data_IF_761511173801
#
_entry.id   IF_761511173801
#
_cell.length_a   1.000
_cell.length_b   1.000
_cell.length_c   1.000
_cell.angle_alpha   90.00
_cell.angle_beta   90.00
_cell.angle_gamma   90.00
#
_symmetry.space_group_name_H-M   'P 1'
#
loop_
_entity.id
_entity.type
_entity.pdbx_description
1 polymer ?
#
# COMPACT_ATOMS: atom_id res chain seq x y z
N UNK A 1 20.71 3.53 20.66
CA UNK A 1 19.39 3.52 20.55
C UNK A 1 18.32 2.65 19.13
N UNK A 2 17.91 1.42 19.67
CA UNK A 2 16.86 0.46 19.33
C UNK A 2 15.90 1.23 18.22
N UNK A 3 16.04 1.32 17.04
CA UNK A 3 15.09 1.76 16.01
C UNK A 3 13.53 1.11 15.87
N UNK A 4 12.66 1.25 17.35
CA UNK A 4 11.53 0.91 17.34
C UNK A 4 10.64 0.71 16.33
N UNK A 5 11.20 1.92 15.37
CA UNK A 5 10.40 2.32 13.76
C UNK A 5 10.79 1.14 13.12
N UNK A 6 11.84 0.55 12.84
CA UNK A 6 11.82 -0.57 11.68
C UNK A 6 11.78 -1.84 12.44
N UNK A 7 11.47 -1.96 13.38
CA UNK A 7 11.01 -3.50 14.11
C UNK A 7 9.58 -3.56 13.69
N UNK A 8 8.89 -2.39 14.10
CA UNK A 8 7.49 -2.37 13.98
C UNK A 8 7.15 -2.53 12.14
N UNK A 9 7.39 -1.56 11.38
CA UNK A 9 7.38 -1.99 9.81
C UNK A 9 7.86 -3.15 9.25
N UNK A 10 8.76 -3.61 9.89
CA UNK A 10 9.07 -5.10 9.35
C UNK A 10 8.61 -6.41 10.15
N UNK A 11 7.59 -6.09 11.00
CA UNK A 11 6.72 -6.50 11.54
C UNK A 11 5.49 -6.92 10.80
N UNK A 12 5.10 -5.83 10.54
CA UNK A 12 3.86 -5.51 9.61
C UNK A 12 3.85 -6.13 8.47
N UNK A 13 4.57 -5.60 7.48
CA UNK A 13 5.16 -6.35 6.80
C UNK A 13 5.41 -8.05 6.59
N UNK A 14 6.07 -8.39 7.60
CA UNK A 14 6.45 -10.21 7.39
C UNK A 14 4.80 -10.72 7.61
N UNK A 15 4.31 -9.86 8.77
CA UNK A 15 2.52 -10.34 8.68
C UNK A 15 1.54 -10.47 7.47
N UNK A 16 1.49 -9.31 6.42
CA UNK A 16 1.18 -9.81 5.22
C UNK A 16 1.63 -10.81 4.56
N UNK A 17 3.01 -10.96 4.55
CA UNK A 17 3.37 -11.97 3.67
C UNK A 17 3.34 -13.75 4.17
N UNK A 18 2.92 -13.56 5.51
CA UNK A 18 2.59 -14.66 6.21
C UNK A 18 0.82 -15.12 6.56
N UNK A 19 0.26 -14.42 6.10
CA UNK A 19 -0.91 -14.70 6.15
C UNK A 19 -1.59 -15.64 4.70
N UNK A 20 -2.03 -16.88 4.55
CA UNK A 20 -2.66 -17.81 3.89
C UNK A 20 -4.21 -16.61 3.41
N UNK A 21 -4.43 -17.07 1.86
CA UNK A 21 -5.44 -16.17 1.05
C UNK A 21 -6.96 -16.42 2.35
N UNK A 22 -6.85 -17.39 3.01
CA UNK A 22 -7.89 -17.62 4.11
C UNK A 22 -7.61 -16.91 5.40
N UNK A 23 -7.12 -16.06 5.80
CA UNK A 23 -6.89 -14.88 6.47
C UNK A 23 -8.00 -13.84 7.15
N UNK A 24 -7.88 -13.59 8.04
CA UNK A 24 -9.07 -12.89 8.04
C UNK A 24 -9.15 -11.21 7.48
N UNK A 25 -9.56 -10.95 6.41
CA UNK A 25 -9.57 -9.43 5.67
C UNK A 25 -9.43 -8.43 6.24
N UNK A 26 -9.43 -8.26 7.91
CA UNK A 26 -9.65 -7.04 8.63
C UNK A 26 -8.14 -7.01 9.25
N UNK A 27 -7.80 -8.12 9.06
CA UNK A 27 -5.60 -8.38 9.76
C UNK A 27 -4.93 -7.37 8.32
N UNK A 28 -5.07 -8.04 7.54
CA UNK A 28 -4.46 -7.30 6.37
C UNK A 28 -4.73 -6.05 6.00
N UNK A 29 -6.00 -5.55 6.12
CA UNK A 29 -6.55 -4.54 5.62
C UNK A 29 -6.01 -3.22 7.17
N UNK A 30 -5.64 -4.08 8.55
CA UNK A 30 -5.11 -3.42 9.23
C UNK A 30 -3.62 -3.37 9.27
N UNK A 31 -2.84 -4.10 8.95
CA UNK A 31 -1.22 -4.51 8.56
C UNK A 31 -1.11 -3.48 7.34
N UNK A 32 -2.01 -3.45 6.33
CA UNK A 32 -1.50 -2.47 5.27
C UNK A 32 -1.77 -0.79 5.81
N UNK A 33 -3.01 -0.86 6.53
CA UNK A 33 -3.12 0.75 7.65
C UNK A 33 -2.17 0.76 8.87
N UNK A 34 -1.45 -0.04 8.91
CA UNK A 34 -0.63 0.34 10.00
C UNK A 34 1.19 0.67 8.75
N UNK A 35 1.27 0.02 8.11
CA UNK A 35 2.25 0.10 6.96
C UNK A 35 2.01 1.67 6.13
N UNK A 36 0.95 2.61 6.18
CA UNK A 36 0.85 3.38 5.44
C UNK A 36 0.88 4.44 6.61
N UNK A 37 0.65 4.48 8.08
CA UNK A 37 0.27 5.30 9.42
C UNK A 37 2.07 5.59 9.89
N UNK A 38 2.63 4.20 9.27
CA UNK A 38 4.55 4.23 9.60
C UNK A 38 5.28 4.88 8.28
N UNK A 39 4.62 4.84 7.61
CA UNK A 39 5.57 5.34 6.01
C UNK A 39 5.19 6.76 6.69
N UNK A 40 4.33 7.52 7.43
CA UNK A 40 4.24 9.11 6.91
C UNK A 40 5.44 10.18 7.09
N UNK A 41 6.62 9.35 8.30
CA UNK A 41 7.52 9.55 8.57
C UNK A 41 9.02 9.64 7.49
N UNK A 42 9.68 10.29 6.85
CA UNK A 42 10.54 10.11 6.14
C UNK A 42 11.91 8.80 7.11
N UNK A 43 12.02 8.41 8.08
CA UNK A 43 12.79 6.89 8.88
C UNK A 43 11.64 6.18 8.42
N UNK A 44 10.22 6.55 8.59
CA UNK A 44 9.22 5.01 8.49
C UNK A 44 9.02 5.16 7.05
N UNK A 45 9.53 5.63 5.84
CA UNK A 45 9.91 5.15 4.72
C UNK A 45 10.79 4.39 4.46
N UNK A 46 11.72 5.54 5.11
CA UNK A 46 13.22 4.20 4.81
C UNK A 46 13.38 2.59 5.24
N UNK A 47 12.19 3.14 6.36
CA UNK A 47 12.37 1.35 7.01
C UNK A 47 11.33 0.72 6.27
N UNK A 48 10.47 0.77 5.75
CA UNK A 48 9.28 0.22 4.97
C UNK A 48 9.98 -0.35 3.81
N UNK A 49 10.79 0.66 3.06
CA UNK A 49 11.72 0.31 1.72
C UNK A 49 12.65 -0.98 2.63
N UNK A 50 13.29 -0.76 3.53
CA UNK A 50 14.25 -1.90 4.20
C UNK A 50 13.41 -2.99 4.15
N UNK A 51 11.99 -2.98 4.74
CA UNK A 51 11.04 -4.16 5.22
C UNK A 51 10.59 -4.47 3.70
N UNK A 52 10.95 -4.03 2.25
CA UNK A 52 10.58 -4.88 1.23
C UNK A 52 9.24 -4.80 0.93
N UNK A 53 8.74 -3.38 1.59
CA UNK A 53 7.11 -3.23 1.12
C UNK A 53 6.74 -3.22 -0.30
N UNK A 54 7.49 -2.73 -0.62
CA UNK A 54 7.69 -2.86 -2.43
C UNK A 54 6.67 -4.21 -2.95
N UNK A 55 7.42 -5.28 -2.46
CA UNK A 55 6.91 -6.72 -2.72
C UNK A 55 5.44 -6.94 -2.19
N UNK A 56 5.19 -6.49 -0.56
CA UNK A 56 4.64 -7.34 0.27
C UNK A 56 2.83 -6.42 -0.37
N UNK A 57 3.10 -5.24 -0.67
CA UNK A 57 1.62 -4.30 -0.74
C UNK A 57 1.00 -4.90 -2.20
N UNK A 58 2.35 -5.03 -3.51
CA UNK A 58 1.11 -5.22 -4.60
C UNK A 58 0.29 -6.26 -4.99
N UNK A 59 0.47 -7.65 -3.94
CA UNK A 59 -0.25 -9.03 -4.19
C UNK A 59 -2.12 -8.12 -3.72
N UNK A 60 -1.78 -7.10 -2.77
CA UNK A 60 -3.12 -7.07 -1.84
C UNK A 60 -3.73 -6.04 -2.75
N UNK A 61 -4.03 -5.77 -3.95
CA UNK A 61 -4.48 -4.96 -4.95
C UNK A 61 -5.49 -6.22 -5.66
N UNK A 62 -5.03 -7.41 -5.73
CA UNK A 62 -6.03 -8.19 -5.72
C UNK A 62 -6.81 -9.04 -5.01
N UNK A 63 -6.42 -8.24 -3.60
CA UNK A 63 -7.44 -8.83 -2.42
C UNK A 63 -9.15 -8.72 -2.90
N UNK A 64 -10.18 -9.74 -2.48
CA UNK A 64 -11.12 -9.69 -2.27
C UNK A 64 -12.20 -8.41 -1.94
N UNK A 65 -11.39 -8.41 -0.47
CA UNK A 65 -11.96 -7.24 0.30
C UNK A 65 -11.31 -5.99 -0.34
N UNK A 66 -12.20 -4.80 -0.62
CA UNK A 66 -12.67 -3.78 -1.08
C UNK A 66 -11.60 -2.44 0.11
N UNK A 67 -11.84 -2.88 1.12
CA UNK A 67 -11.05 -2.62 2.53
C UNK A 67 -9.90 -2.70 2.44
N UNK A 68 -9.06 -4.07 2.19
CA UNK A 68 -7.70 -4.55 1.89
C UNK A 68 -7.19 -3.33 0.82
N UNK A 69 -7.71 -3.32 -0.26
CA UNK A 69 -7.33 -3.02 -1.33
C UNK A 69 -7.06 -1.42 -1.26
N UNK A 70 -8.16 -1.06 -0.64
CA UNK A 70 -8.17 0.60 -0.27
C UNK A 70 -7.18 1.02 0.87
N UNK A 71 -6.41 -0.08 1.90
CA UNK A 71 -5.58 0.40 2.48
C UNK A 71 -4.72 0.03 1.71
N UNK A 72 -4.25 -0.64 0.88
CA UNK A 72 -2.91 -1.36 0.33
C UNK A 72 -2.54 0.40 -0.85
N UNK A 73 -3.75 0.60 -1.47
CA UNK A 73 -3.49 1.92 -2.24
C UNK A 73 -3.10 2.88 -1.49
N UNK A 74 -3.50 3.17 -0.51
CA UNK A 74 -3.10 3.97 0.49
C UNK A 74 -1.67 4.05 0.80
N UNK A 75 -1.29 2.88 1.48
CA UNK A 75 0.16 2.67 1.69
C UNK A 75 1.32 2.62 0.51
N UNK A 76 0.46 2.65 -0.63
CA UNK A 76 1.37 2.54 -1.95
C UNK A 76 1.67 4.20 -1.92
N UNK A 77 0.71 4.46 -1.64
CA UNK A 77 0.58 6.08 -2.08
C UNK A 77 1.80 6.83 -1.54
N UNK A 78 1.54 6.64 0.28
CA UNK A 78 2.23 7.11 0.92
C UNK A 78 3.90 6.96 0.72
N UNK A 79 4.34 5.02 0.35
CA UNK A 79 5.13 4.63 0.19
C UNK A 79 5.95 5.83 -0.72
N UNK A 80 5.53 5.73 -1.68
CA UNK A 80 5.55 6.08 -3.70
C UNK A 80 6.26 7.63 -3.39
N UNK A 81 6.14 8.36 -2.28
CA UNK A 81 6.87 9.54 -1.53
C UNK A 81 8.43 9.31 -2.10
N UNK A 82 8.71 8.10 -1.62
CA UNK A 82 10.49 7.92 -1.40
C UNK A 82 10.53 7.80 -3.27
N UNK A 83 11.37 8.43 -3.53
CA UNK A 83 12.15 8.08 -5.16
C UNK A 83 12.37 6.51 -5.54
N UNK A 84 13.20 5.75 -4.75
CA UNK A 84 12.95 4.37 -4.93
C UNK A 84 11.72 3.46 -4.97
N UNK A 85 10.88 4.16 -3.90
CA UNK A 85 9.22 3.57 -4.04
C UNK A 85 8.91 3.35 -5.69
N UNK A 86 8.55 5.00 -5.92
CA UNK A 86 8.12 5.42 -7.27
C UNK A 86 8.46 4.36 -8.65
N UNK A 87 9.68 4.21 -8.43
CA UNK A 87 10.36 3.19 -9.35
C UNK A 87 10.23 2.03 -9.68
N UNK A 88 10.00 1.23 -8.39
CA UNK A 88 9.54 -0.08 -7.97
C UNK A 88 8.10 0.18 -8.40
N UNK A 89 7.32 0.96 -7.97
CA UNK A 89 5.67 0.92 -7.96
C UNK A 89 5.13 1.28 -9.59
N UNK A 90 6.21 1.66 -10.72
CA UNK A 90 5.93 2.41 -11.95
C UNK A 90 4.79 1.01 -12.45
N UNK A 91 5.08 0.01 -12.69
CA UNK A 91 4.09 -1.22 -12.86
C UNK A 91 3.05 -1.26 -12.45
N UNK A 92 2.88 -0.59 -11.58
CA UNK A 92 1.51 -0.75 -11.08
C UNK A 92 0.26 0.08 -11.72
N UNK A 93 0.49 0.97 -12.64
CA UNK A 93 -0.31 1.93 -12.80
C UNK A 93 -1.45 1.83 -13.78
N UNK A 94 -1.07 0.30 -14.45
CA UNK A 94 -1.98 -0.01 -15.41
C UNK A 94 -3.03 -1.14 -14.29
N UNK A 95 -2.55 -1.66 -13.27
CA UNK A 95 -2.98 -2.39 -12.77
C UNK A 95 -4.13 -1.29 -12.08
N UNK A 96 -3.60 -0.65 -11.68
CA UNK A 96 -4.69 1.01 -10.98
C UNK A 96 -5.72 1.36 -11.82
N UNK A 97 -5.28 1.47 -12.71
CA UNK A 97 -5.98 1.91 -13.97
C UNK A 97 -7.65 0.96 -14.04
N UNK A 98 -6.77 -0.40 -14.39
CA UNK A 98 -7.73 -1.55 -14.62
C UNK A 98 -8.96 -1.55 -13.22
N UNK A 99 -8.15 -1.94 -11.97
CA UNK A 99 -8.78 -1.58 -10.65
C UNK A 99 -9.58 -0.71 -10.62
N UNK A 100 -9.52 0.35 -11.15
CA UNK A 100 -10.48 1.76 -11.13
C UNK A 100 -12.06 1.78 -12.07
N UNK A 101 -11.73 1.11 -13.27
CA UNK A 101 -12.48 0.47 -14.32
C UNK A 101 -13.30 -0.75 -13.63
N UNK A 102 -13.17 -1.70 -12.88
CA UNK A 102 -13.37 -2.67 -12.40
C UNK A 102 -14.47 -2.74 -11.41
N UNK A 103 -14.62 -1.49 -10.29
CA UNK A 103 -15.00 -1.34 -8.86
C UNK A 103 -16.48 -0.93 -9.43
N UNK A 104 -17.66 -1.57 -9.59
CA UNK A 104 -19.06 -1.44 -9.84
C UNK A 104 -19.29 -0.26 -8.18
N UNK A 105 -20.51 0.61 -8.83
CA UNK A 105 -20.44 1.56 -8.16
C UNK A 105 -21.32 1.23 -6.68
N UNK A 106 -21.04 2.17 -5.78
CA UNK A 106 -21.35 2.33 -4.17
C UNK A 106 -21.39 3.50 -3.67
N UNK A 107 -21.63 3.85 -2.33
CA UNK A 107 -21.46 5.02 -1.79
C UNK A 107 -20.07 5.24 -1.24
N UNK A 108 -19.11 4.38 -1.65
CA UNK A 108 -17.80 4.03 -0.91
C UNK A 108 -17.01 4.74 -1.98
N UNK A 109 -17.23 4.89 -3.26
CA UNK A 109 -16.65 4.61 -4.70
C UNK A 109 -15.83 6.03 -4.44
N UNK A 110 -16.41 7.40 -4.30
CA UNK A 110 -15.49 8.31 -4.49
C UNK A 110 -14.20 8.46 -3.85
N UNK A 111 -14.31 7.71 -2.39
CA UNK A 111 -13.04 7.49 -1.60
C UNK A 111 -12.11 6.42 -2.15
N UNK A 112 -12.49 5.61 -3.40
CA UNK A 112 -11.70 4.40 -3.90
C UNK A 112 -11.14 5.25 -4.74
N UNK A 113 -11.91 5.86 -5.58
CA UNK A 113 -11.36 6.56 -7.15
C UNK A 113 -10.00 7.47 -6.59
N UNK A 114 -10.68 8.15 -5.97
CA UNK A 114 -9.93 9.43 -5.65
C UNK A 114 -8.22 8.88 -5.28
N UNK A 115 -8.29 7.80 -4.23
CA UNK A 115 -7.27 6.84 -3.70
C UNK A 115 -6.52 6.27 -4.79
N UNK A 116 -6.86 5.69 -5.77
CA UNK A 116 -6.36 5.49 -7.32
C UNK A 116 -5.43 6.79 -7.80
N UNK A 117 -6.28 7.76 -8.23
CA UNK A 117 -6.08 8.85 -8.37
C UNK A 117 -4.94 9.05 -7.88
N UNK A 118 -4.92 9.38 -7.00
CA UNK A 118 -3.88 9.59 -6.17
C UNK A 118 -2.36 8.78 -6.39
N UNK A 119 -3.02 7.83 -6.24
CA UNK A 119 -1.95 6.74 -5.98
C UNK A 119 -0.97 6.83 -7.80
N UNK A 120 -1.62 6.72 -8.57
CA UNK A 120 -1.23 7.03 -9.87
C UNK A 120 -0.50 8.23 -10.05
N UNK A 121 -1.11 9.43 -9.64
CA UNK A 121 -0.11 10.59 -9.98
C UNK A 121 0.59 10.74 -8.84
N UNK A 122 0.69 10.07 -8.02
CA UNK A 122 2.31 10.06 -7.61
C UNK A 122 3.19 9.67 -7.43
N UNK A 123 3.06 7.69 -8.10
CA UNK A 123 3.67 7.10 -8.51
C UNK A 123 4.64 8.39 -9.86
N UNK A 124 3.17 8.68 -11.10
CA UNK A 124 3.77 8.75 -11.79
C UNK A 124 4.80 10.58 -12.34
N UNK A 125 4.57 11.06 -11.18
CA UNK A 125 5.30 12.50 -10.76
C UNK A 125 6.66 12.28 -11.47
N UNK A 126 6.90 13.53 -12.01
CA UNK A 126 8.60 13.73 -12.55
C UNK A 126 8.74 15.52 -11.83
N UNK A 127 9.77 15.64 -11.09
CA UNK A 127 10.18 16.82 -11.01
C UNK A 127 10.42 17.80 -11.77
#
# INVERSE_FOLDING_TARGET
MLNMSGTTTAAAAAAITSQDSDANPRVRAQCAGAIMSLAITTEGKQAAMGAGVTDTLPPLLRDSSSSVVLAAIKAITTVADHPQARRRFSGLVDQLAALKASHKSGLDESAFERAIDKAIATITWKP
#
